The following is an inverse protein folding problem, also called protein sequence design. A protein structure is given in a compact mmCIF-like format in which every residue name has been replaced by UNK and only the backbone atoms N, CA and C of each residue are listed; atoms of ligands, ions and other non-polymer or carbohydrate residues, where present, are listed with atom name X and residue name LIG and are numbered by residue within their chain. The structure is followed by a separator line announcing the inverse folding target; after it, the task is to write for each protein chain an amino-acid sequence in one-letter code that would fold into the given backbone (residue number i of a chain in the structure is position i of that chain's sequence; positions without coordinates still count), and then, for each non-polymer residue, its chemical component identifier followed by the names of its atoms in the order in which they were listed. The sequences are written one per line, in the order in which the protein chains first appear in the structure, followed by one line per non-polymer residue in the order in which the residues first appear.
data_IF_061587301204
#
_entry.id   IF_061587301204
#
_cell.length_a   1.000
_cell.length_b   1.000
_cell.length_c   1.000
_cell.angle_alpha   90.00
_cell.angle_beta   90.00
_cell.angle_gamma   90.00
#
_symmetry.space_group_name_H-M   'P 1'
#
loop_
_entity.id
_entity.type
_entity.pdbx_description
1 polymer ?
#
# COMPACT_ATOMS: atom_id res chain seq x y z
N UNK A 1 0.00 -22.79 54.14
CA UNK A 1 0.04 -21.44 53.05
C UNK A 1 0.11 -20.46 53.44
N UNK A 2 0.86 -20.02 52.42
CA UNK A 2 2.07 -18.69 53.04
C UNK A 2 1.82 -17.75 51.33
N UNK A 3 0.85 -16.67 51.96
CA UNK A 3 0.72 -16.18 50.90
C UNK A 3 2.32 -14.88 51.15
N UNK A 4 2.71 -15.42 50.02
CA UNK A 4 4.58 -14.22 49.47
C UNK A 4 3.44 -13.06 49.15
N UNK A 5 3.90 -11.71 49.91
CA UNK A 5 3.80 -10.60 49.57
C UNK A 5 4.02 -10.02 48.25
N UNK A 6 3.77 -9.52 47.49
CA UNK A 6 3.91 -9.00 46.11
C UNK A 6 4.14 -7.34 46.44
N UNK A 7 5.12 -6.80 46.37
CA UNK A 7 5.49 -5.17 46.89
C UNK A 7 5.70 -4.47 45.61
N UNK A 8 5.85 -5.33 44.45
CA UNK A 8 5.93 -4.22 43.29
C UNK A 8 4.80 -4.90 41.85
N UNK A 9 4.55 -4.05 41.59
CA UNK A 9 3.35 -3.80 40.28
C UNK A 9 4.48 -4.90 39.00
N UNK A 10 3.84 -5.90 38.11
CA UNK A 10 4.41 -6.60 37.21
C UNK A 10 4.52 -5.42 36.16
N UNK A 11 6.10 -5.83 35.85
CA UNK A 11 6.21 -4.60 34.16
C UNK A 11 5.25 -5.44 33.21
N UNK A 12 5.62 -4.78 32.19
CA UNK A 12 4.50 -4.64 31.07
C UNK A 12 4.96 -5.63 29.94
N UNK A 13 6.05 -6.41 30.13
CA UNK A 13 6.74 -7.22 29.28
C UNK A 13 6.54 -8.76 29.79
N UNK A 14 5.56 -9.64 30.35
CA UNK A 14 4.98 -10.70 30.40
C UNK A 14 3.95 -11.32 29.54
N UNK A 15 4.69 -11.94 28.75
CA UNK A 15 3.52 -13.20 28.16
C UNK A 15 2.65 -13.43 28.85
N UNK A 16 1.46 -13.11 28.56
CA UNK A 16 -0.11 -13.98 29.02
C UNK A 16 -0.55 -15.12 29.90
N UNK A 17 0.68 -15.75 29.54
CA UNK A 17 0.45 -17.39 30.44
C UNK A 17 1.52 -17.56 31.18
N UNK A 18 2.07 -16.85 31.86
CA UNK A 18 2.99 -16.52 32.93
C UNK A 18 4.11 -18.12 32.95
N UNK A 19 4.51 -18.78 31.56
CA UNK A 19 5.19 -19.59 31.82
C UNK A 19 6.85 -19.03 30.90
N UNK A 20 7.54 -19.33 31.62
CA UNK A 20 8.71 -18.84 30.68
C UNK A 20 9.12 -19.59 30.08
N UNK A 21 9.02 -19.13 28.77
CA UNK A 21 9.65 -19.84 27.49
C UNK A 21 11.39 -20.32 28.14
N UNK A 22 11.18 -21.52 27.67
CA UNK A 22 12.64 -22.20 28.15
C UNK A 22 13.94 -21.74 27.35
N UNK A 23 14.88 -20.81 27.46
CA UNK A 23 15.96 -20.37 27.47
C UNK A 23 16.80 -21.26 27.02
N UNK A 24 17.37 -21.99 25.64
CA UNK A 24 18.03 -22.29 24.88
C UNK A 24 19.04 -22.09 25.40
N UNK A 25 20.09 -23.17 25.86
CA UNK A 25 21.45 -22.25 26.00
C UNK A 25 22.23 -21.96 25.31
N UNK A 26 23.39 -20.11 25.39
CA UNK A 26 23.82 -19.86 24.21
C UNK A 26 24.01 -18.35 24.49
N UNK A 27 24.71 -17.41 23.90
CA UNK A 27 24.32 -15.90 23.80
C UNK A 27 22.86 -16.07 23.26
N UNK A 28 22.21 -15.02 24.02
CA UNK A 28 21.04 -14.39 23.50
C UNK A 28 21.03 -13.53 22.10
N UNK A 29 19.89 -14.38 21.12
CA UNK A 29 20.54 -13.49 19.65
C UNK A 29 19.37 -12.13 19.90
N UNK A 30 20.34 -10.94 19.90
CA UNK A 30 19.35 -9.50 19.87
C UNK A 30 19.38 -9.14 18.46
N UNK A 31 18.43 -9.04 18.58
CA UNK A 31 17.46 -8.61 17.31
C UNK A 31 16.44 -6.89 17.85
N UNK A 32 16.83 -5.78 17.34
CA UNK A 32 16.75 -4.57 17.35
C UNK A 32 16.01 -3.58 16.09
N UNK A 33 14.85 -3.25 16.48
CA UNK A 33 14.38 -2.26 15.49
C UNK A 33 14.54 -0.64 15.82
N UNK A 34 14.73 0.27 14.94
CA UNK A 34 15.56 1.53 14.85
C UNK A 34 14.63 2.73 13.83
N UNK A 35 14.01 3.68 14.30
CA UNK A 35 13.62 4.61 13.15
C UNK A 35 14.92 5.94 13.43
N UNK A 36 15.62 5.78 12.23
CA UNK A 36 16.87 6.36 12.29
C UNK A 36 16.55 7.91 11.96
N UNK A 37 15.28 8.12 11.24
CA UNK A 37 15.01 9.59 10.79
C UNK A 37 15.95 10.00 9.55
N UNK A 38 16.02 9.13 8.45
CA UNK A 38 16.71 10.08 7.51
C UNK A 38 18.21 9.55 7.90
N UNK A 39 18.60 8.76 6.70
CA UNK A 39 20.25 8.26 6.51
C UNK A 39 21.00 8.94 5.20
N UNK A 40 20.61 9.90 5.50
CA UNK A 40 21.28 10.64 3.55
C UNK A 40 22.31 11.14 3.88
N UNK A 41 23.25 11.17 5.43
CA UNK A 41 24.62 11.42 5.23
C UNK A 41 25.35 10.45 6.11
N UNK A 42 26.48 10.21 5.59
CA UNK A 42 27.53 9.13 6.27
C UNK A 42 27.83 9.14 7.63
N UNK A 43 27.86 9.96 7.99
CA UNK A 43 27.99 10.02 9.88
C UNK A 43 27.01 9.43 10.53
N UNK A 44 25.12 9.64 9.87
CA UNK A 44 24.80 8.79 10.60
C UNK A 44 24.45 7.15 10.68
N UNK A 45 25.58 6.90 9.48
CA UNK A 45 26.05 5.04 9.39
C UNK A 45 26.51 4.92 10.88
N UNK A 46 27.65 6.21 10.54
CA UNK A 46 28.25 5.56 11.96
C UNK A 46 28.08 5.35 12.96
N UNK A 47 26.62 6.30 13.41
CA UNK A 47 26.12 6.30 14.91
C UNK A 47 25.24 5.12 14.73
N UNK A 48 24.83 4.35 13.91
CA UNK A 48 23.45 3.41 13.70
C UNK A 48 24.91 2.21 14.21
N UNK A 49 26.21 1.91 13.49
CA UNK A 49 27.17 0.67 13.83
C UNK A 49 27.42 1.25 15.50
N UNK A 50 28.20 2.21 15.76
CA UNK A 50 28.38 2.32 17.03
C UNK A 50 27.49 1.61 17.84
N UNK A 51 26.12 2.26 17.76
CA UNK A 51 24.80 1.98 18.42
C UNK A 51 24.39 0.24 18.58
N UNK A 52 25.07 -0.12 17.41
CA UNK A 52 24.84 -1.49 17.26
C UNK A 52 25.78 -2.09 17.62
N UNK A 53 27.14 -1.73 18.32
CA UNK A 53 28.10 -2.08 18.98
C UNK A 53 27.85 -1.71 20.10
N UNK A 54 27.64 -0.89 20.63
CA UNK A 54 27.33 -0.42 22.30
C UNK A 54 26.45 -1.68 22.90
N UNK A 55 25.25 -1.54 22.36
CA UNK A 55 24.16 -2.79 22.45
C UNK A 55 24.42 -3.89 21.99
N UNK A 56 25.30 -4.50 21.75
CA UNK A 56 25.65 -5.67 21.16
C UNK A 56 24.65 -6.23 20.62
N UNK A 57 23.67 -5.37 19.43
CA UNK A 57 22.59 -6.52 18.50
C UNK A 57 23.14 -6.69 17.09
N UNK A 58 22.56 -8.61 17.43
CA UNK A 58 23.04 -9.35 16.25
C UNK A 58 22.44 -8.81 14.72
N UNK A 59 21.24 -8.55 14.80
CA UNK A 59 20.15 -7.76 13.84
C UNK A 59 19.40 -6.33 14.30
N UNK A 60 19.88 -5.32 13.64
CA UNK A 60 19.22 -4.21 13.75
C UNK A 60 18.22 -3.85 12.21
N UNK A 61 16.79 -4.12 12.38
CA UNK A 61 15.85 -3.70 11.32
C UNK A 61 15.63 -1.78 11.60
N UNK A 62 16.58 -1.36 10.40
CA UNK A 62 15.91 0.28 10.09
C UNK A 62 14.80 0.89 9.19
N UNK A 63 14.19 2.16 10.05
CA UNK A 63 13.12 2.30 9.36
C UNK A 63 13.14 3.95 9.05
N UNK A 64 12.66 4.74 8.05
CA UNK A 64 12.79 5.69 7.35
C UNK A 64 14.06 6.30 7.21
N UNK A 65 14.79 5.53 6.35
CA UNK A 65 16.29 5.43 6.03
C UNK A 65 16.53 6.36 4.83
N UNK A 66 15.80 6.77 4.03
CA UNK A 66 15.39 7.73 2.81
C UNK A 66 16.72 7.68 2.12
N UNK A 67 17.73 6.54 2.35
CA UNK A 67 18.25 6.04 1.25
C UNK A 67 18.16 6.09 -0.37
N UNK A 68 18.44 6.25 -1.26
CA UNK A 68 18.42 6.33 -2.73
C UNK A 68 18.57 5.27 -3.90
N UNK A 69 19.80 4.52 -3.29
CA UNK A 69 20.39 3.11 -3.79
C UNK A 69 20.03 1.85 -3.06
N UNK A 70 20.64 0.68 -4.01
CA UNK A 70 20.39 -0.54 -3.26
C UNK A 70 21.37 -1.38 -3.00
N UNK A 71 22.05 -2.18 -2.33
CA UNK A 71 22.91 -2.92 -1.96
C UNK A 71 23.59 -3.22 -0.80
N UNK A 72 24.45 -4.10 -0.92
CA UNK A 72 25.16 -4.53 0.67
C UNK A 72 26.40 -3.64 0.75
N UNK A 73 27.02 -3.14 2.06
CA UNK A 73 27.83 -2.05 2.34
C UNK A 73 28.31 -2.59 3.11
N UNK A 74 29.52 -2.55 3.66
CA UNK A 74 30.81 -2.93 4.40
C UNK A 74 30.73 -1.99 5.34
N UNK A 75 30.55 -1.67 6.45
CA UNK A 75 31.03 -0.67 7.01
C UNK A 75 31.80 -1.03 8.53
N UNK A 76 33.15 -0.95 8.37
CA UNK A 76 33.84 -1.85 9.71
C UNK A 76 33.73 -3.34 9.43
N UNK A 77 32.87 -3.61 10.10
CA UNK A 77 32.39 -5.29 10.77
C UNK A 77 30.90 -5.43 10.57
N UNK A 78 30.55 -4.43 10.11
CA UNK A 78 28.94 -4.77 10.06
C UNK A 78 28.55 -4.64 9.12
N UNK A 79 27.44 -5.46 8.23
CA UNK A 79 27.00 -5.91 6.93
C UNK A 79 25.72 -4.96 7.02
N UNK A 80 25.39 -3.67 5.94
CA UNK A 80 24.66 -3.39 5.89
C UNK A 80 23.65 -3.31 4.32
N UNK A 81 22.58 -4.46 4.75
CA UNK A 81 21.57 -4.54 3.51
C UNK A 81 20.58 -3.74 3.08
N UNK A 82 20.65 -2.93 2.25
CA UNK A 82 19.74 -2.44 2.02
C UNK A 82 18.75 -2.46 0.51
N UNK A 83 17.50 -3.03 1.09
CA UNK A 83 16.72 -3.65 -0.36
C UNK A 83 15.71 -2.56 -0.54
N UNK A 84 15.53 -2.21 -1.46
CA UNK A 84 14.01 -1.06 -1.77
C UNK A 84 12.78 -2.39 -2.34
N UNK A 85 11.92 -2.30 -1.50
CA UNK A 85 10.79 -3.05 -1.58
C UNK A 85 9.90 -2.05 -2.32
N UNK A 86 9.99 -2.78 -3.52
CA UNK A 86 9.25 -2.60 -4.18
C UNK A 86 7.31 -3.07 -3.82
N UNK A 87 6.49 -2.24 -3.68
CA UNK A 87 5.51 -2.71 -3.29
C UNK A 87 4.65 -3.34 -4.19
N UNK A 88 4.18 -4.34 -4.04
CA UNK A 88 3.62 -4.96 -5.00
C UNK A 88 1.61 -4.17 -5.09
N UNK A 89 2.05 -3.96 -5.74
CA UNK A 89 0.66 -2.96 -6.79
C UNK A 89 -0.48 -4.24 -6.59
N UNK A 90 -1.68 -4.06 -5.81
CA UNK A 90 -2.76 -5.13 -5.41
C UNK A 90 -3.66 -4.83 -6.94
N UNK A 91 -3.58 -5.32 -7.41
CA UNK A 91 -5.15 -5.23 -8.48
C UNK A 91 -6.14 -5.11 -8.02
N UNK A 92 -6.71 -3.89 -7.73
CA UNK A 92 -7.70 -3.84 -6.71
C UNK A 92 -9.09 -3.93 -7.76
N UNK A 93 -9.99 -5.03 -7.59
CA UNK A 93 -11.47 -5.33 -8.24
C UNK A 93 -12.21 -4.52 -8.20
N UNK A 94 -13.10 -3.63 -8.36
CA UNK A 94 -14.13 -2.84 -7.89
C UNK A 94 -15.66 -3.85 -7.87
N UNK A 95 -15.68 -4.96 -7.13
CA UNK A 95 -16.76 -5.73 -6.91
C UNK A 95 -18.14 -5.19 -7.06
N UNK A 96 -18.65 -3.78 -6.85
CA UNK A 96 -19.67 -3.14 -6.66
C UNK A 96 -20.26 -3.13 -8.28
N UNK A 97 -19.10 -2.99 -8.70
CA UNK A 97 -20.10 -3.16 -10.65
C UNK A 97 -20.16 -4.24 -10.87
N UNK A 98 -20.52 -5.86 -10.51
CA UNK A 98 -21.15 -7.06 -10.37
C UNK A 98 -22.73 -6.39 -10.40
N UNK A 99 -23.03 -5.74 -9.48
CA UNK A 99 -24.56 -5.15 -9.06
C UNK A 99 -25.17 -4.52 -10.36
N UNK A 100 -24.45 -4.09 -11.50
CA UNK A 100 -25.00 -3.40 -12.38
C UNK A 100 -25.13 -4.34 -13.44
N UNK A 101 -26.32 -4.13 -13.59
CA UNK A 101 -27.26 -4.61 -14.67
C UNK A 101 -26.53 -5.31 -15.82
N UNK A 102 -25.85 -4.17 -16.69
CA UNK A 102 -25.03 -4.47 -17.61
C UNK A 102 -23.62 -5.38 -17.42
N UNK A 103 -22.78 -4.93 -16.30
CA UNK A 103 -21.75 -5.48 -16.22
C UNK A 103 -22.34 -6.91 -15.48
N UNK A 104 -23.23 -7.06 -14.76
CA UNK A 104 -23.99 -8.38 -14.66
C UNK A 104 -23.47 -9.78 -16.01
N UNK A 105 -24.41 -9.07 -16.82
CA UNK A 105 -25.20 -9.53 -18.44
C UNK A 105 -23.68 -9.92 -19.12
N UNK A 106 -22.83 -9.27 -19.09
CA UNK A 106 -21.68 -9.64 -19.71
C UNK A 106 -20.73 -9.96 -18.98
N UNK A 107 -20.44 -9.94 -17.77
CA UNK A 107 -19.80 -11.32 -16.96
C UNK A 107 -20.76 -12.37 -16.81
N UNK A 108 -21.44 -12.36 -16.64
CA UNK A 108 -22.53 -14.07 -16.96
C UNK A 108 -22.00 -14.64 -18.28
N UNK A 109 -22.43 -13.95 -19.67
CA UNK A 109 -22.36 -14.36 -20.56
C UNK A 109 -20.86 -14.40 -21.02
N UNK A 110 -19.73 -14.28 -20.91
CA UNK A 110 -18.29 -14.55 -20.84
C UNK A 110 -18.18 -15.85 -20.06
N UNK A 111 -18.40 -15.96 -19.41
CA UNK A 111 -18.45 -17.30 -17.83
C UNK A 111 -19.17 -18.49 -18.88
N UNK A 112 -20.48 -18.47 -19.02
CA UNK A 112 -21.20 -19.15 -19.25
C UNK A 112 -20.94 -19.72 -20.94
N UNK A 113 -20.31 -18.52 -21.74
CA UNK A 113 -19.65 -19.34 -22.78
C UNK A 113 -18.39 -19.92 -22.53
N UNK A 114 -17.12 -20.02 -21.66
CA UNK A 114 -16.52 -20.34 -21.61
C UNK A 114 -16.80 -21.91 -20.84
N UNK A 115 -17.98 -21.54 -20.08
CA UNK A 115 -18.48 -22.79 -19.56
C UNK A 115 -18.98 -23.89 -20.72
N UNK A 116 -19.81 -23.81 -21.48
CA UNK A 116 -20.00 -24.52 -22.70
C UNK A 116 -18.82 -24.90 -23.80
N UNK A 117 -18.02 -24.16 -23.95
CA UNK A 117 -16.37 -24.66 -24.29
C UNK A 117 -15.92 -25.51 -23.56
N UNK A 118 -15.71 -25.28 -22.31
CA UNK A 118 -15.22 -26.24 -21.48
C UNK A 118 -16.10 -27.38 -20.92
N UNK A 119 -16.93 -27.64 -21.19
CA UNK A 119 -17.92 -29.28 -21.10
C UNK A 119 -17.75 -29.83 -22.30
N UNK A 120 -17.04 -29.44 -23.54
CA UNK A 120 -16.70 -29.95 -24.78
C UNK A 120 -15.29 -30.30 -24.96
N UNK A 121 -14.67 -29.82 -23.54
CA UNK A 121 -13.11 -29.85 -24.12
C UNK A 121 -12.59 -31.15 -22.98
N UNK A 122 -11.78 -32.65 -23.81
CA UNK A 122 -11.69 -33.44 -23.14
C UNK A 122 -10.08 -33.62 -22.05
N UNK A 123 -10.17 -32.02 -21.56
CA UNK A 123 -8.58 -31.51 -20.95
C UNK A 123 -8.92 -32.10 -19.66
N UNK A 124 -7.33 -32.32 -18.95
CA UNK A 124 -7.56 -32.68 -17.51
C UNK A 124 -7.98 -31.59 -16.80
N UNK A 125 -8.44 -31.50 -15.38
CA UNK A 125 -8.92 -30.72 -14.55
C UNK A 125 -8.11 -29.73 -14.06
N UNK A 126 -6.79 -29.95 -14.27
CA UNK A 126 -5.87 -28.58 -13.78
C UNK A 126 -6.06 -27.97 -14.71
N UNK A 127 -6.51 -28.12 -16.40
CA UNK A 127 -5.90 -27.59 -17.56
C UNK A 127 -7.22 -26.58 -17.38
N UNK A 128 -8.26 -27.15 -17.55
CA UNK A 128 -9.33 -26.69 -17.10
C UNK A 128 -9.76 -25.80 -15.98
N UNK A 129 -9.05 -25.88 -14.77
CA UNK A 129 -8.95 -24.87 -14.11
C UNK A 129 -7.85 -23.49 -14.38
N UNK A 130 -6.97 -23.59 -14.55
CA UNK A 130 -5.96 -22.57 -14.94
C UNK A 130 -6.75 -22.44 -16.37
N UNK A 131 -7.20 -22.68 -17.56
CA UNK A 131 -8.05 -21.42 -18.28
C UNK A 131 -9.13 -20.61 -17.23
N UNK A 132 -9.76 -21.19 -16.59
CA UNK A 132 -11.26 -20.36 -15.73
C UNK A 132 -10.64 -19.27 -15.00
N UNK A 133 -9.00 -19.62 -14.23
CA UNK A 133 -8.19 -18.57 -13.43
C UNK A 133 -7.84 -17.81 -14.36
N UNK A 134 -7.50 -17.87 -15.92
CA UNK A 134 -6.74 -17.17 -16.51
C UNK A 134 -7.72 -16.13 -17.32
N UNK A 135 -8.89 -16.78 -17.44
CA UNK A 135 -10.22 -16.11 -17.78
C UNK A 135 -11.06 -15.12 -16.68
N UNK A 136 -11.02 -15.71 -15.67
CA UNK A 136 -11.61 -14.90 -14.51
C UNK A 136 -10.57 -13.57 -14.28
N UNK A 137 -9.20 -13.68 -14.59
CA UNK A 137 -8.25 -12.57 -14.66
C UNK A 137 -8.72 -11.69 -15.57
N UNK A 138 -9.08 -12.02 -16.63
CA UNK A 138 -9.01 -11.21 -17.96
C UNK A 138 -10.71 -10.44 -17.23
N UNK A 139 -11.59 -11.05 -16.92
CA UNK A 139 -12.64 -10.30 -16.77
C UNK A 139 -12.58 -9.36 -15.96
N UNK A 140 -11.60 -9.74 -14.84
CA UNK A 140 -11.30 -8.84 -13.68
C UNK A 140 -10.35 -7.39 -14.40
N UNK A 141 -9.36 -7.60 -15.42
CA UNK A 141 -8.87 -6.51 -15.69
C UNK A 141 -9.63 -5.81 -16.85
N UNK A 142 -10.50 -6.40 -17.45
CA UNK A 142 -11.09 -5.38 -18.62
C UNK A 142 -12.77 -4.91 -17.79
N UNK A 143 -13.78 -5.71 -17.45
CA UNK A 143 -15.01 -5.44 -17.01
C UNK A 143 -14.37 -4.71 -15.68
N UNK A 144 -14.35 -5.70 -14.30
CA UNK A 144 -14.03 -5.47 -12.91
C UNK A 144 -12.95 -4.31 -12.26
N UNK A 145 -12.52 -3.57 -13.45
CA UNK A 145 -11.26 -2.59 -13.44
C UNK A 145 -12.20 -1.49 -12.43
N UNK A 146 -11.21 -1.14 -11.21
CA UNK A 146 -11.87 -0.12 -10.54
C UNK A 146 -11.64 1.53 -11.37
N UNK A 147 -12.73 2.01 -11.41
CA UNK A 147 -12.77 3.45 -12.13
C UNK A 147 -11.74 3.90 -11.56
N UNK A 148 -10.97 4.24 -12.66
CA UNK A 148 -9.97 4.93 -12.10
C UNK A 148 -9.58 6.36 -11.79
N UNK A 149 -10.90 6.74 -11.35
CA UNK A 149 -10.99 8.11 -10.42
C UNK A 149 -12.48 7.96 -9.99
N UNK A 150 -12.68 7.46 -8.63
CA UNK A 150 -13.12 7.64 -7.88
C UNK A 150 -13.61 9.30 -7.34
N UNK A 151 -14.22 10.09 -7.83
CA UNK A 151 -14.47 11.50 -7.33
C UNK A 151 -14.46 11.40 -5.24
N UNK A 152 -13.07 11.84 -5.11
CA UNK A 152 -13.26 12.13 -3.50
C UNK A 152 -13.67 13.07 -2.70
N UNK A 153 -14.19 13.90 -3.65
CA UNK A 153 -14.96 15.25 -3.15
C UNK A 153 -16.04 15.16 -4.46
N UNK A 154 -16.99 15.68 -3.99
CA UNK A 154 -18.08 15.43 -4.95
C UNK A 154 -18.18 17.15 -6.24
N UNK A 155 -16.81 17.99 -5.90
CA UNK A 155 -16.58 18.78 -6.85
C UNK A 155 -15.02 18.64 -7.51
N UNK A 156 -14.90 17.38 -7.13
CA UNK A 156 -13.75 17.29 -8.10
C UNK A 156 -14.23 16.59 -9.81
N UNK A 157 -13.72 17.03 -10.62
CA UNK A 157 -14.31 16.78 -12.04
C UNK A 157 -13.30 16.13 -12.20
N UNK A 158 -13.56 15.23 -13.74
CA UNK A 158 -13.10 14.48 -14.47
C UNK A 158 -11.63 15.01 -14.82
N UNK A 159 -11.72 16.40 -15.55
CA UNK A 159 -10.59 17.13 -15.91
C UNK A 159 -9.29 17.41 -15.38
N UNK A 160 -9.80 17.61 -13.74
CA UNK A 160 -8.96 17.71 -12.56
C UNK A 160 -7.86 16.52 -13.13
N UNK A 161 -8.42 15.08 -12.71
CA UNK A 161 -8.19 13.46 -12.85
C UNK A 161 -7.47 13.62 -13.79
N UNK A 162 -7.98 13.66 -15.51
CA UNK A 162 -6.95 13.46 -16.36
C UNK A 162 -5.86 14.03 -16.19
N UNK A 163 -5.79 15.86 -15.88
CA UNK A 163 -4.53 16.52 -15.63
C UNK A 163 -3.83 16.28 -14.74
N UNK A 164 -4.42 15.53 -13.11
CA UNK A 164 -3.33 14.76 -12.57
C UNK A 164 -2.75 13.81 -13.02
N UNK A 165 -2.89 12.52 -13.74
CA UNK A 165 -2.46 11.95 -14.74
C UNK A 165 -1.59 12.33 -15.75
N UNK A 166 -1.84 12.97 -16.26
CA UNK A 166 -0.93 14.02 -17.37
C UNK A 166 0.36 14.48 -16.78
N UNK A 167 0.31 15.20 -15.45
CA UNK A 167 1.06 15.23 -14.55
C UNK A 167 2.21 14.33 -13.98
N UNK A 168 1.38 13.23 -13.69
CA UNK A 168 2.07 11.66 -13.60
C UNK A 168 2.78 11.37 -14.07
N UNK A 169 2.19 11.08 -15.63
CA UNK A 169 3.43 11.13 -16.90
C UNK A 169 4.51 11.41 -17.04
N UNK A 170 4.44 12.20 -16.58
CA UNK A 170 5.51 14.17 -17.35
C UNK A 170 6.37 14.57 -16.16
N UNK A 171 6.82 13.07 -15.45
CA UNK A 171 7.66 13.55 -13.90
C UNK A 171 8.88 14.21 -14.52
N UNK A 172 9.70 13.61 -15.58
CA UNK A 172 10.83 14.11 -16.20
C UNK A 172 11.10 15.56 -16.42
N UNK A 173 9.87 15.88 -17.01
CA UNK A 173 9.83 17.36 -17.68
C UNK A 173 9.47 18.14 -17.02
N UNK A 174 10.51 19.06 -16.51
CA UNK A 174 10.20 20.07 -15.53
C UNK A 174 9.23 21.03 -15.77
N UNK A 175 9.35 21.60 -16.91
CA UNK A 175 8.38 22.65 -17.91
C UNK A 175 7.32 22.55 -18.03
N UNK A 176 6.43 21.20 -18.50
CA UNK A 176 5.25 20.19 -18.55
C UNK A 176 4.53 20.62 -17.84
N UNK A 177 5.73 19.47 -16.42
CA UNK A 177 5.03 19.26 -15.31
C UNK A 177 4.82 20.65 -14.57
N UNK A 178 5.21 21.78 -14.57
CA UNK A 178 4.90 23.49 -13.79
C UNK A 178 4.07 23.75 -14.46
N UNK A 179 3.60 23.60 -15.39
CA UNK A 179 2.58 24.18 -16.82
C UNK A 179 1.34 23.15 -16.31
N UNK A 180 1.28 21.98 -16.16
CA UNK A 180 0.21 20.76 -15.75
C UNK A 180 -0.39 21.34 -14.67
N UNK A 181 0.58 21.45 -13.17
CA UNK A 181 0.12 21.81 -12.06
C UNK A 181 -0.80 22.78 -12.02
N UNK A 182 0.19 24.19 -12.61
CA UNK A 182 -0.71 25.41 -12.87
C UNK A 182 -2.00 25.57 -12.74
N UNK A 183 -2.64 24.73 -13.95
CA UNK A 183 -3.56 24.31 -15.02
C UNK A 183 -4.64 23.59 -13.96
N UNK A 184 -3.84 22.54 -12.91
CA UNK A 184 -4.79 21.94 -12.12
C UNK A 184 -4.91 22.81 -10.89
N UNK A 185 -3.96 23.70 -10.67
CA UNK A 185 -4.71 24.43 -9.57
C UNK A 185 -5.77 25.56 -9.67
N UNK A 186 -6.22 25.58 -10.94
CA UNK A 186 -6.90 26.60 -11.77
C UNK A 186 -8.40 26.06 -11.88
N UNK A 187 -8.35 25.14 -12.31
CA UNK A 187 -9.58 24.22 -12.15
C UNK A 187 -10.15 23.33 -10.88
N UNK A 188 -9.10 23.02 -10.29
CA UNK A 188 -9.29 22.81 -8.53
C UNK A 188 -10.35 23.76 -7.93
N UNK A 189 -9.85 25.23 -8.26
CA UNK A 189 -10.20 26.46 -7.49
C UNK A 189 -11.52 26.67 -8.16
N UNK A 190 -12.23 26.84 -9.59
CA UNK A 190 -13.39 26.39 -9.66
C UNK A 190 -13.79 25.72 -9.93
N UNK A 191 -13.79 25.11 -9.56
CA UNK A 191 -14.75 23.27 -9.31
C UNK A 191 -15.29 23.36 -8.02
N UNK A 192 -14.53 23.38 -6.85
CA UNK A 192 -14.62 23.73 -5.49
C UNK A 192 -15.60 24.91 -5.78
N UNK A 193 -15.19 26.12 -6.17
CA UNK A 193 -15.64 27.59 -5.86
C UNK A 193 -17.59 27.38 -6.35
N UNK A 194 -17.92 26.68 -8.29
CA UNK A 194 -18.59 26.48 -8.28
C UNK A 194 -19.61 25.36 -7.65
N UNK A 195 -19.04 24.28 -7.16
CA UNK A 195 -19.53 23.01 -6.50
C UNK A 195 -20.32 23.83 -4.80
N UNK A 196 -19.58 24.96 -4.16
CA UNK A 196 -20.41 25.29 -3.11
C UNK A 196 -20.89 26.68 -3.62
N UNK A 197 -21.09 27.45 -4.07
CA UNK A 197 -22.51 28.18 -5.25
C UNK A 197 -23.33 27.64 -5.07
N UNK A 198 -23.46 26.43 -5.41
CA UNK A 198 -24.55 25.63 -6.37
C UNK A 198 -25.14 25.32 -4.82
N UNK A 199 -24.34 24.37 -4.01
CA UNK A 199 -24.48 24.29 -2.65
C UNK A 199 -25.33 25.35 -1.64
N UNK A 200 -24.91 26.48 -1.81
CA UNK A 200 -25.26 27.96 -0.87
C UNK A 200 -26.50 27.93 -1.24
N UNK A 201 -26.68 28.52 -2.60
CA UNK A 201 -27.83 28.46 -3.25
C UNK A 201 -29.04 27.39 -3.27
N UNK A 202 -28.31 26.08 -3.20
CA UNK A 202 -29.65 24.87 -3.04
C UNK A 202 -30.24 25.63 -1.36
N UNK A 203 -29.00 25.59 -0.68
CA UNK A 203 -29.26 25.34 1.17
C UNK A 203 -30.19 26.77 1.16
N UNK A 204 -30.30 27.94 0.63
CA UNK A 204 -30.91 29.43 0.75
C UNK A 204 -32.26 28.97 0.25
N UNK A 205 -32.76 28.30 -0.79
CA UNK A 205 -33.85 28.45 -0.86
C UNK A 205 -34.62 27.10 -0.40
N UNK A 206 -34.21 26.41 -0.03
CA UNK A 206 -34.35 25.20 1.11
C UNK A 206 -35.02 25.38 2.34
N UNK A 207 -34.31 26.65 2.78
CA UNK A 207 -34.43 27.08 4.46
C UNK A 207 -35.68 28.34 4.08
N UNK A 208 -36.23 28.70 2.66
CA UNK A 208 -37.17 29.51 3.06
C UNK A 208 -38.62 29.10 2.55
#
# INVERSE_FOLDING_TARGET
MEKSNITTAPSSRRPFDGTGVRRISGRPFKIGTWNVRSLNSPEKIYNVCKEMDRLHIDILGLSDVRWKHQGVHRVDEILLVLKKIRKRRINVVNIRKISDKNCRSEVVREINEWAAEAKQSHENAEQQWYKLKTKVHKINANILKPDKWVAKEPWMTEKIYQLMEKRRLHKNDDKLYKTIDREIRREVRYARNSWYRKKWIIKFITDC
#
